data_IF_234591436290
#
_entry.id   IF_234591436290
#
_cell.length_a   1.000
_cell.length_b   1.000
_cell.length_c   1.000
_cell.angle_alpha   90.00
_cell.angle_beta   90.00
_cell.angle_gamma   90.00
#
_symmetry.space_group_name_H-M   'P 1'
#
loop_
_entity.id
_entity.type
_entity.pdbx_description
1 polymer ?
#
# COMPACT_ATOMS: atom_id res chain seq x y z
N UNK A 1 -21.71 14.41 1.82
CA UNK A 1 -21.01 13.12 1.44
C UNK A 1 -20.07 13.40 2.58
N UNK A 2 -19.68 12.72 3.60
CA UNK A 2 -18.51 12.37 4.44
C UNK A 2 -17.07 12.01 3.57
N UNK A 3 -17.22 11.00 3.13
CA UNK A 3 -16.11 10.77 2.49
C UNK A 3 -15.93 10.37 0.94
N UNK A 4 -15.29 10.88 0.55
CA UNK A 4 -14.28 11.47 -1.10
C UNK A 4 -13.47 11.18 -1.48
N UNK A 5 -12.82 10.34 -1.25
CA UNK A 5 -11.37 9.55 -1.53
C UNK A 5 -11.34 7.83 -0.83
N UNK A 6 -11.13 7.12 -1.48
CA UNK A 6 -10.98 5.50 -1.17
C UNK A 6 -9.33 5.25 -1.25
N UNK A 7 -8.35 5.05 -0.09
CA UNK A 7 -7.05 4.69 -0.15
C UNK A 7 -6.66 3.24 0.07
N UNK A 8 -6.47 2.55 -1.27
CA UNK A 8 -6.64 1.37 -0.95
C UNK A 8 -5.29 0.23 -1.19
N UNK A 9 -4.43 -0.29 -0.54
CA UNK A 9 -3.48 -0.92 -0.26
C UNK A 9 -3.72 -2.22 -1.50
N UNK A 10 -2.79 -2.33 -2.26
CA UNK A 10 -2.62 -3.51 -3.37
C UNK A 10 -2.79 -4.96 -2.73
N UNK A 11 -1.47 -5.83 -2.59
CA UNK A 11 -1.28 -6.73 -2.34
C UNK A 11 -1.53 -7.60 -1.16
N UNK A 12 -2.60 -8.22 -0.95
CA UNK A 12 -3.44 -8.93 0.18
C UNK A 12 -4.42 -7.95 0.54
N UNK A 13 -4.64 -7.11 0.04
CA UNK A 13 -5.98 -6.13 -0.11
C UNK A 13 -7.04 -6.07 -1.28
N UNK A 14 -6.59 -5.39 -2.33
CA UNK A 14 -7.03 -5.09 -3.43
C UNK A 14 -6.66 -6.62 -4.30
N UNK A 15 -5.70 -7.28 -4.63
CA UNK A 15 -5.39 -7.97 -5.23
C UNK A 15 -4.67 -9.13 -4.34
N UNK A 16 -5.16 -10.25 -4.74
CA UNK A 16 -5.05 -11.69 -4.33
C UNK A 16 -4.18 -12.34 -5.48
N UNK A 17 -2.96 -12.72 -4.98
CA UNK A 17 -1.88 -13.20 -5.93
C UNK A 17 -1.24 -12.43 -6.96
N UNK A 18 -1.18 -10.94 -6.76
CA UNK A 18 -1.04 -10.14 -7.50
C UNK A 18 -1.76 -9.73 -8.60
N UNK A 19 -3.02 -9.98 -8.66
CA UNK A 19 -4.02 -10.04 -9.43
C UNK A 19 -5.06 -9.42 -9.02
N UNK A 20 -5.52 -7.80 -9.43
CA UNK A 20 -7.20 -7.49 -8.98
C UNK A 20 -7.78 -8.17 -10.01
N UNK A 21 -9.09 -8.43 -8.77
CA UNK A 21 -9.97 -9.75 -9.86
C UNK A 21 -11.07 -8.12 -10.00
N UNK A 22 -12.18 -9.05 -11.22
CA UNK A 22 -13.04 -8.38 -11.85
C UNK A 22 -14.19 -7.96 -10.15
N UNK A 23 -14.58 -8.48 -9.89
CA UNK A 23 -15.13 -7.95 -8.74
C UNK A 23 -14.42 -6.78 -7.90
N UNK A 24 -13.73 -6.67 -7.58
CA UNK A 24 -12.52 -5.65 -7.21
C UNK A 24 -12.82 -4.47 -8.45
N UNK A 25 -12.55 -4.98 -9.51
CA UNK A 25 -12.26 -3.57 -10.98
C UNK A 25 -13.90 -2.84 -10.79
N UNK A 26 -14.45 -3.70 -10.68
CA UNK A 26 -15.96 -3.40 -11.23
C UNK A 26 -16.39 -2.56 -9.66
N UNK A 27 -16.30 -2.68 -8.71
CA UNK A 27 -16.40 -2.07 -7.90
C UNK A 27 -15.66 -0.50 -7.41
N UNK A 28 -14.50 -0.57 -8.10
CA UNK A 28 -13.69 0.76 -8.07
C UNK A 28 -14.40 1.39 -8.86
N UNK A 29 -14.82 1.73 -10.43
CA UNK A 29 -15.43 1.53 -11.39
C UNK A 29 -16.86 2.03 -11.17
N UNK A 30 -17.52 1.92 -9.73
CA UNK A 30 -18.53 1.92 -9.56
C UNK A 30 -18.19 3.54 -8.06
N UNK A 31 -17.45 2.77 -7.62
CA UNK A 31 -16.84 4.20 -6.85
C UNK A 31 -16.60 5.23 -7.56
N UNK A 32 -15.39 5.50 -7.96
CA UNK A 32 -15.18 6.37 -9.68
C UNK A 32 -16.57 7.15 -9.97
N UNK A 33 -17.33 6.18 -10.28
CA UNK A 33 -18.42 6.67 -11.03
C UNK A 33 -18.98 7.63 -10.00
N UNK A 34 -19.14 7.60 -8.93
CA UNK A 34 -20.14 7.99 -8.16
C UNK A 34 -19.36 9.39 -7.69
N UNK A 35 -18.11 9.84 -8.48
CA UNK A 35 -17.33 11.27 -7.94
C UNK A 35 -16.38 10.81 -6.98
N UNK A 36 -16.14 9.60 -6.46
CA UNK A 36 -15.35 9.95 -5.77
C UNK A 36 -13.90 9.59 -6.08
N UNK A 37 -12.82 9.89 -5.38
CA UNK A 37 -11.45 8.94 -5.84
C UNK A 37 -11.14 8.20 -5.54
N UNK A 38 -9.78 7.27 -5.82
CA UNK A 38 -9.74 5.91 -5.68
C UNK A 38 -8.11 6.16 -5.77
N UNK A 39 -7.06 6.33 -4.61
CA UNK A 39 -5.72 6.28 -4.54
C UNK A 39 -5.56 4.93 -4.12
N UNK A 40 -4.53 4.35 -5.44
CA UNK A 40 -3.65 2.89 -4.94
C UNK A 40 -2.54 3.20 -4.47
N UNK A 41 -2.29 2.34 -2.61
CA UNK A 41 -1.12 2.84 -2.21
C UNK A 41 -0.36 1.45 -2.33
N UNK A 42 1.11 1.03 -2.60
CA UNK A 42 1.86 0.14 -2.44
C UNK A 42 2.68 0.26 -2.44
N UNK A 43 3.80 -1.07 -1.67
CA UNK A 43 5.41 -0.92 -1.65
C UNK A 43 5.99 -1.31 -2.97
N UNK A 44 5.10 -1.54 -4.34
CA UNK A 44 6.04 -1.65 -5.41
C UNK A 44 6.30 -0.83 -6.42
N UNK A 45 7.44 -1.10 -6.64
CA UNK A 45 8.17 -0.20 -7.79
C UNK A 45 6.57 0.04 -8.99
N UNK A 46 6.82 1.69 -9.67
CA UNK A 46 5.86 1.52 -10.44
C UNK A 46 5.80 0.42 -11.64
N UNK A 47 7.00 0.18 -12.48
CA UNK A 47 7.83 -0.93 -13.38
C UNK A 47 7.27 -2.21 -12.77
N UNK A 48 6.97 -2.56 -11.92
CA UNK A 48 6.30 -3.57 -11.34
C UNK A 48 5.18 -4.16 -11.16
N UNK A 49 4.64 -2.74 -10.71
CA UNK A 49 3.09 -3.01 -10.58
C UNK A 49 2.09 -3.03 -11.95
N UNK A 50 2.62 -2.06 -12.84
CA UNK A 50 2.30 -1.91 -14.42
C UNK A 50 1.99 -3.35 -14.90
N UNK A 51 3.03 -4.37 -14.46
CA UNK A 51 3.32 -5.76 -15.34
C UNK A 51 2.26 -6.19 -14.88
N UNK A 52 1.88 -6.27 -13.40
CA UNK A 52 0.28 -7.01 -12.72
C UNK A 52 -0.52 -6.22 -13.03
N UNK A 53 -0.94 -5.12 -12.93
CA UNK A 53 -1.88 -4.22 -12.71
C UNK A 53 -2.32 -3.58 -14.70
N UNK A 54 -2.54 -4.16 -15.56
CA UNK A 54 -2.40 -3.40 -16.85
C UNK A 54 -3.36 -2.57 -16.71
N UNK A 55 -4.62 -2.44 -16.16
CA UNK A 55 -5.76 -1.86 -16.17
C UNK A 55 -5.05 -0.28 -15.42
N UNK A 56 -4.52 -0.01 -14.51
CA UNK A 56 -4.20 1.22 -13.95
C UNK A 56 -4.40 2.25 -14.04
N UNK A 57 -5.24 3.06 -15.37
CA UNK A 57 -6.59 3.79 -14.97
C UNK A 57 -7.61 3.34 -14.26
N UNK A 58 -7.34 2.33 -13.87
CA UNK A 58 -8.68 2.24 -12.19
C UNK A 58 -8.59 3.07 -11.07
N UNK A 59 -7.45 3.66 -11.19
CA UNK A 59 -6.88 4.30 -10.15
C UNK A 59 -7.10 5.90 -10.72
N UNK A 60 -6.99 6.92 -9.79
CA UNK A 60 -6.78 8.28 -10.09
C UNK A 60 -5.67 8.38 -9.49
N UNK A 61 -4.12 8.43 -8.86
CA UNK A 61 -4.14 8.35 -8.34
C UNK A 61 -2.80 6.84 -7.85
N UNK A 62 -1.54 6.74 -7.94
CA UNK A 62 -0.75 5.20 -7.66
C UNK A 62 -0.02 6.04 -6.70
N UNK A 63 0.13 5.58 -4.96
CA UNK A 63 1.22 5.85 -4.41
C UNK A 63 2.17 4.93 -4.13
N UNK A 64 2.98 4.77 -4.77
CA UNK A 64 4.41 3.23 -5.15
C UNK A 64 5.05 3.74 -4.48
N UNK A 65 6.40 2.81 -4.18
CA UNK A 65 7.26 2.74 -3.62
C UNK A 65 7.20 2.86 -2.13
N UNK A 66 6.20 2.25 -1.19
CA UNK A 66 5.80 2.40 0.10
C UNK A 66 5.80 4.13 0.03
N UNK A 67 5.21 5.07 -0.56
CA UNK A 67 4.98 6.39 -0.24
C UNK A 67 6.03 7.21 -0.79
N UNK A 68 7.53 6.95 -1.62
CA UNK A 68 8.02 7.23 -1.98
C UNK A 68 7.81 8.29 -3.75
N UNK A 69 6.96 7.61 -4.55
CA UNK A 69 6.59 8.10 -5.65
C UNK A 69 4.81 7.94 -5.86
N UNK A 70 4.63 9.19 -6.07
CA UNK A 70 3.62 9.37 -7.36
C UNK A 70 3.06 9.13 -8.40
N UNK A 71 2.41 8.14 -8.92
CA UNK A 71 2.06 7.81 -10.14
C UNK A 71 0.58 8.40 -10.22
N UNK A 72 0.58 9.20 -11.83
CA UNK A 72 -0.62 9.36 -12.83
C UNK A 72 -0.71 8.24 -13.41
N UNK A 73 -1.84 7.41 -13.91
CA UNK A 73 -1.87 6.81 -15.09
C UNK A 73 -2.72 7.14 -16.40
N UNK A 74 -2.94 8.70 -16.12
CA UNK A 74 -3.45 8.93 -16.61
C UNK A 74 -2.23 10.00 -17.79
N UNK A 75 -1.78 10.42 -17.15
CA UNK A 75 -0.63 11.32 -18.20
C UNK A 75 0.54 10.42 -17.81
N UNK A 76 0.67 9.58 -17.29
CA UNK A 76 1.97 8.52 -17.17
C UNK A 76 3.00 9.16 -16.52
N UNK A 77 2.91 10.18 -15.44
CA UNK A 77 3.64 10.94 -14.76
C UNK A 77 3.82 9.99 -13.69
N UNK A 78 5.73 10.63 -13.93
CA UNK A 78 5.92 9.92 -12.12
C UNK A 78 6.91 10.78 -11.64
N UNK A 79 6.39 10.86 -10.20
CA UNK A 79 6.62 12.30 -9.25
C UNK A 79 8.00 11.82 -8.42
N UNK A 80 9.03 11.45 -7.73
CA UNK A 80 10.08 11.01 -6.89
C UNK A 80 9.27 12.29 -5.58
N UNK A 81 9.15 11.78 -4.55
CA UNK A 81 8.85 12.74 -3.03
C UNK A 81 9.89 12.74 -2.66
N UNK A 82 10.89 12.07 -2.68
CA UNK A 82 12.59 12.74 -2.35
C UNK A 82 13.29 12.16 -3.18
N UNK A 83 14.56 12.80 -2.85
CA UNK A 83 15.91 12.36 -3.45
C UNK A 83 15.85 10.68 -3.35
N UNK A 84 16.55 10.16 -4.63
CA UNK A 84 16.92 8.93 -4.75
C UNK A 84 18.26 8.23 -3.39
N UNK A 85 17.93 7.22 -3.13
CA UNK A 85 19.55 6.90 -2.35
C UNK A 85 20.83 7.02 -3.03
N UNK A 86 21.15 7.59 -2.15
CA UNK A 86 22.89 7.56 -2.78
C UNK A 86 23.17 6.69 -3.45
N UNK A 87 23.98 6.50 -4.84
CA UNK A 87 24.25 5.45 -5.62
C UNK A 87 25.27 4.78 -4.67
N UNK A 88 26.37 5.09 -4.12
CA UNK A 88 27.60 4.26 -3.17
C UNK A 88 26.58 3.28 -2.32
N UNK A 89 25.38 3.41 -1.92
CA UNK A 89 24.52 2.56 -1.00
C UNK A 89 24.29 1.19 -1.77
N UNK A 90 23.40 1.10 -3.16
CA UNK A 90 23.63 0.20 -3.84
C UNK A 90 24.80 -0.54 -4.32
N UNK A 91 25.78 0.35 -5.05
CA UNK A 91 26.77 -0.41 -5.21
C UNK A 91 27.78 -1.27 -3.82
N UNK A 92 27.82 -0.58 -2.58
CA UNK A 92 27.98 -1.46 -1.64
C UNK A 92 27.62 -2.43 -1.01
N UNK A 93 26.17 -2.50 -1.73
CA UNK A 93 25.17 -4.22 -1.43
C UNK A 93 25.69 -4.96 -2.08
N UNK A 94 25.68 -4.11 -3.32
CA UNK A 94 26.34 -5.27 -4.60
C UNK A 94 27.34 -6.05 -4.17
N UNK A 95 28.25 -5.37 -3.90
CA UNK A 95 29.77 -5.59 -3.27
C UNK A 95 29.37 -6.75 -2.19
N UNK A 96 28.80 -6.39 -0.95
CA UNK A 96 28.32 -7.48 -0.06
C UNK A 96 27.94 -8.36 -0.63
N UNK A 97 27.80 -9.02 -1.91
CA UNK A 97 26.67 -9.95 -2.13
C UNK A 97 25.22 -9.93 -2.28
N UNK A 98 24.74 -8.86 -1.71
CA UNK A 98 22.96 -8.92 -1.69
C UNK A 98 22.45 -8.76 -3.52
N UNK A 99 21.58 -10.33 -3.26
CA UNK A 99 21.17 -10.02 -4.76
C UNK A 99 19.73 -11.19 -4.79
N UNK A 100 18.81 -10.84 -4.99
CA UNK A 100 18.20 -10.13 -6.10
C UNK A 100 18.24 -8.27 -5.28
N UNK A 101 18.82 -7.27 -6.03
CA UNK A 101 19.22 -6.02 -5.42
C UNK A 101 18.18 -5.05 -6.59
N UNK A 102 17.02 -4.32 -5.91
CA UNK A 102 15.63 -3.82 -6.82
C UNK A 102 16.21 -2.35 -6.67
N UNK A 103 16.29 -1.49 -7.51
CA UNK A 103 16.58 0.12 -7.26
C UNK A 103 15.13 0.64 -8.10
N UNK A 104 14.54 1.49 -7.26
CA UNK A 104 13.38 2.34 -7.38
C UNK A 104 13.96 3.82 -7.96
N UNK A 105 13.14 3.91 -8.29
CA UNK A 105 13.05 5.71 -8.45
C UNK A 105 13.70 6.67 -6.96
N UNK A 106 13.44 6.09 -5.63
CA UNK A 106 13.26 6.50 -4.86
C UNK A 106 14.44 4.97 -3.86
N UNK A 107 13.74 4.58 -3.77
CA UNK A 107 13.70 3.68 -2.89
C UNK A 107 14.88 2.05 -3.82
N UNK A 108 15.98 1.65 -2.55
CA UNK A 108 16.78 0.31 -2.93
C UNK A 108 15.89 -1.31 -2.03
N UNK A 109 15.44 -2.13 -3.26
CA UNK A 109 15.01 -3.30 -2.25
C UNK A 109 15.66 -4.31 -2.44
N UNK A 110 15.39 -5.98 -1.83
CA UNK A 110 16.09 -6.82 -1.49
C UNK A 110 15.07 -7.82 -0.61
N UNK A 111 15.19 -8.99 -0.73
CA UNK A 111 14.67 -10.00 0.30
C UNK A 111 15.50 -10.40 1.25
N UNK A 112 14.79 -10.97 2.16
CA UNK A 112 15.38 -11.98 3.10
C UNK A 112 16.47 -13.33 2.26
N UNK A 113 17.40 -13.37 2.77
CA UNK A 113 18.18 -12.97 4.01
C UNK A 113 19.00 -11.95 4.11
N UNK A 114 18.81 -11.07 3.35
CA UNK A 114 19.80 -9.83 3.04
C UNK A 114 19.64 -8.50 3.61
N UNK A 115 18.42 -8.11 4.74
CA UNK A 115 17.55 -7.05 5.65
C UNK A 115 19.57 -7.09 6.31
N UNK A 116 20.38 -7.82 7.05
CA UNK A 116 21.34 -7.77 8.34
C UNK A 116 22.66 -7.04 7.61
N UNK A 117 22.78 -7.80 6.12
CA UNK A 117 23.45 -7.13 5.43
C UNK A 117 22.99 -5.72 5.10
N UNK A 118 22.02 -5.25 4.94
CA UNK A 118 21.22 -3.56 4.42
C UNK A 118 21.56 -2.67 5.76
N UNK A 119 21.39 -3.40 6.83
CA UNK A 119 21.96 -2.45 7.65
C UNK A 119 22.93 -2.61 8.10
N UNK A 120 24.02 -3.13 8.05
CA UNK A 120 25.47 -3.29 8.00
C UNK A 120 25.60 -1.95 7.62
N UNK A 121 25.36 -2.18 5.88
CA UNK A 121 25.63 -0.93 4.93
C UNK A 121 24.78 -0.05 5.21
N UNK A 122 24.18 0.35 6.01
CA UNK A 122 23.59 1.72 6.70
C UNK A 122 24.56 2.18 7.53
N UNK A 123 24.95 1.59 8.20
CA UNK A 123 25.50 1.83 9.09
C UNK A 123 27.43 1.96 8.77
N UNK A 124 27.76 1.34 7.44
CA UNK A 124 28.76 1.61 7.53
C UNK A 124 29.58 2.89 6.77
N UNK A 125 28.41 3.30 5.90
CA UNK A 125 28.02 4.72 5.28
C UNK A 125 28.00 5.93 6.00
N UNK A 126 27.29 5.34 7.38
CA UNK A 126 26.69 6.65 7.99
C UNK A 126 25.54 7.16 7.55
N UNK A 127 24.48 6.51 6.75
CA UNK A 127 23.19 6.87 6.01
C UNK A 127 22.37 6.96 7.08
N UNK A 128 21.70 8.27 6.85
CA UNK A 128 19.55 7.95 7.33
C UNK A 128 18.85 7.12 6.64
N UNK A 129 18.81 6.04 6.65
CA UNK A 129 17.73 5.26 5.96
C UNK A 129 16.88 4.96 6.70
N UNK A 130 15.52 4.50 6.28
CA UNK A 130 14.19 3.97 7.28
C UNK A 130 14.70 2.78 6.38
N UNK A 131 14.47 1.55 7.00
CA UNK A 131 14.33 0.15 6.52
C UNK A 131 12.78 -0.63 6.98
N UNK A 132 12.35 -0.38 5.94
CA UNK A 132 11.18 -1.56 6.04
C UNK A 132 11.18 -3.40 5.76
N UNK A 133 10.44 -4.02 6.71
CA UNK A 133 10.83 -5.46 6.51
C UNK A 133 9.38 -5.66 6.36
N UNK A 134 8.63 -6.77 5.05
CA UNK A 134 7.78 -6.86 4.73
C UNK A 134 7.46 -8.19 3.99
N UNK A 135 6.53 -9.36 4.09
CA UNK A 135 6.47 -10.54 3.80
C UNK A 135 8.22 -10.89 3.03
N UNK A 136 9.10 -10.86 3.70
CA UNK A 136 10.47 -11.25 3.31
C UNK A 136 11.04 -10.23 2.10
N UNK A 137 10.46 -8.83 1.88
CA UNK A 137 10.91 -8.33 1.21
C UNK A 137 11.40 -7.26 2.25
N UNK A 138 12.66 -6.57 2.16
CA UNK A 138 13.59 -5.31 2.94
C UNK A 138 13.63 -4.70 2.05
N UNK A 139 12.98 -3.40 2.28
CA UNK A 139 13.19 -1.52 1.32
C UNK A 139 13.80 -1.00 2.19
N UNK A 140 14.56 -0.01 1.61
CA UNK A 140 15.32 1.32 2.62
C UNK A 140 14.74 2.33 1.53
N UNK A 141 14.48 2.97 2.64
CA UNK A 141 13.98 4.32 2.11
C UNK A 141 14.74 5.51 2.94
N UNK A 142 14.04 6.63 2.25
CA UNK A 142 14.57 7.83 2.91
C UNK A 142 13.97 8.30 4.02
N UNK A 143 14.59 9.03 5.41
CA UNK A 143 13.59 9.35 6.16
C UNK A 143 12.20 10.02 6.16
N UNK A 144 10.98 9.76 6.58
CA UNK A 144 10.19 10.53 7.02
C UNK A 144 9.31 9.80 5.46
N UNK A 145 9.74 9.27 4.43
CA UNK A 145 8.78 8.35 3.43
C UNK A 145 8.13 7.16 4.46
N UNK A 146 6.67 7.40 3.70
CA UNK A 146 5.94 5.69 4.45
C UNK A 146 5.18 6.05 3.84
N UNK A 147 3.66 5.18 3.53
CA UNK A 147 2.53 5.14 3.00
C UNK A 147 1.84 6.39 3.28
N UNK A 148 1.84 6.77 4.75
CA UNK A 148 0.86 7.97 4.80
C UNK A 148 1.15 9.17 4.61
N UNK A 149 2.77 9.75 4.34
CA UNK A 149 3.12 10.57 3.70
C UNK A 149 3.19 10.48 2.48
N UNK A 150 3.36 10.01 1.77
CA UNK A 150 3.04 9.86 0.24
C UNK A 150 1.31 9.68 -0.43
N UNK A 151 0.27 9.71 0.50
CA UNK A 151 -1.04 9.70 0.56
C UNK A 151 -1.26 10.81 0.71
N UNK A 152 -0.93 12.00 1.47
CA UNK A 152 -0.56 13.12 2.00
C UNK A 152 -0.57 13.78 0.77
N UNK A 153 0.44 13.65 -0.20
CA UNK A 153 0.52 14.37 -1.17
C UNK A 153 -0.36 14.35 -1.98
N UNK A 154 -1.16 12.80 -2.20
CA UNK A 154 -2.21 12.74 -3.65
C UNK A 154 -3.38 13.04 -3.23
N UNK A 155 -3.85 12.87 -1.84
CA UNK A 155 -4.93 13.62 -1.50
C UNK A 155 -5.04 15.05 -1.59
N UNK A 156 -3.81 16.06 -0.89
CA UNK A 156 -3.65 17.36 -1.09
C UNK A 156 -3.72 17.70 -2.58
N UNK A 157 -3.66 16.99 -3.65
CA UNK A 157 -3.68 17.40 -4.96
C UNK A 157 -5.00 17.05 -5.97
N UNK A 158 -5.93 16.40 -4.53
CA UNK A 158 -7.45 16.61 -5.06
C UNK A 158 -8.00 17.52 -4.30
N UNK A 159 -7.30 18.44 -4.11
CA UNK A 159 -7.66 19.79 -2.55
C UNK A 159 -8.70 19.24 -1.61
N UNK A 160 -8.17 17.85 -1.28
CA UNK A 160 -9.12 17.02 -0.11
C UNK A 160 -8.30 16.98 1.02
N UNK A 161 -8.86 16.73 2.37
CA UNK A 161 -7.98 16.51 3.44
C UNK A 161 -7.97 15.29 3.56
N UNK A 162 -7.38 14.21 5.13
CA UNK A 162 -7.36 13.19 5.20
C UNK A 162 -8.85 12.85 5.88
N UNK A 163 -9.28 13.99 6.85
CA UNK A 163 -10.53 13.73 7.26
C UNK A 163 -11.66 13.01 6.16
N UNK A 164 -11.66 13.29 4.81
CA UNK A 164 -12.38 12.77 3.74
C UNK A 164 -11.76 11.23 3.22
N UNK A 165 -11.07 11.03 3.49
CA UNK A 165 -10.37 9.71 3.20
C UNK A 165 -10.79 8.20 4.06
N UNK A 166 -10.75 7.06 3.29
CA UNK A 166 -11.13 5.71 3.99
C UNK A 166 -10.12 5.17 3.36
N UNK A 167 -9.49 4.49 4.27
CA UNK A 167 -7.95 3.65 4.06
C UNK A 167 -8.15 2.13 4.57
N UNK A 168 -8.01 1.19 3.33
CA UNK A 168 -8.06 -0.01 3.35
C UNK A 168 -6.99 -1.10 3.32
N UNK A 169 -6.11 -1.41 4.42
CA UNK A 169 -4.72 -2.40 4.23
C UNK A 169 -5.10 -3.69 5.12
N UNK A 170 -3.78 -4.62 4.81
CA UNK A 170 -3.90 -5.44 5.55
C UNK A 170 -2.66 -5.78 6.53
N UNK A 171 -1.54 -4.98 5.52
CA UNK A 171 0.03 -6.13 6.30
C UNK A 171 0.42 -4.45 7.04
N UNK A 172 1.41 -4.71 7.95
CA UNK A 172 2.32 -3.87 9.16
C UNK A 172 2.70 -2.73 8.82
N UNK A 173 2.80 -3.06 7.36
CA UNK A 173 3.52 -1.91 6.74
C UNK A 173 2.22 -0.63 6.38
N UNK A 174 0.66 -1.07 6.37
CA UNK A 174 -0.28 -0.45 6.15
C UNK A 174 -0.72 0.58 7.97
N UNK A 175 0.15 0.21 8.49
CA UNK A 175 -0.23 1.14 9.90
C UNK A 175 -0.47 2.55 9.79
N UNK A 176 0.51 2.68 9.36
CA UNK A 176 0.63 4.38 8.83
C UNK A 176 -0.22 4.83 7.97
N UNK A 177 -0.81 4.28 6.72
CA UNK A 177 -1.69 4.47 5.58
C UNK A 177 -3.58 4.55 7.01
N UNK A 178 -3.48 3.43 7.81
CA UNK A 178 -4.56 3.46 8.62
C UNK A 178 -4.91 4.61 9.50
N UNK A 179 -3.53 4.84 9.96
CA UNK A 179 -4.13 5.72 10.82
C UNK A 179 -4.03 7.06 10.26
N UNK A 180 -3.23 7.65 9.47
CA UNK A 180 -3.35 8.77 7.92
C UNK A 180 -5.18 9.22 7.65
N UNK A 181 -6.11 7.95 7.75
CA UNK A 181 -6.91 8.37 7.24
C UNK A 181 -8.04 8.21 8.37
N UNK A 182 -9.39 9.48 8.05
CA UNK A 182 -10.45 9.32 9.00
C UNK A 182 -10.69 8.40 9.90
N UNK A 183 -11.28 7.29 8.21
CA UNK A 183 -11.86 5.94 8.52
C UNK A 183 -10.61 4.41 7.89
N UNK A 184 -10.12 4.01 9.23
CA UNK A 184 -8.99 2.74 9.23
C UNK A 184 -9.68 1.41 8.60
N UNK A 185 -9.59 0.88 7.65
CA UNK A 185 -10.19 -0.65 7.73
C UNK A 185 -9.15 -1.79 7.39
N UNK A 186 -9.05 -2.27 8.05
CA UNK A 186 -7.86 -3.41 8.39
C UNK A 186 -8.55 -4.43 7.84
N UNK A 187 -7.73 -5.42 6.75
CA UNK A 187 -8.29 -6.68 6.09
C UNK A 187 -7.84 -8.12 6.91
N UNK A 188 -8.66 -8.49 7.08
CA UNK A 188 -8.52 -10.08 8.29
C UNK A 188 -7.12 -11.02 7.88
N UNK A 189 -6.32 -10.73 7.06
CA UNK A 189 -5.82 -11.80 6.11
C UNK A 189 -4.48 -12.47 6.45
N UNK A 190 -3.83 -11.56 7.46
CA UNK A 190 -2.65 -12.56 8.04
C UNK A 190 -2.51 -12.52 9.13
N UNK A 191 -3.01 -10.71 10.28
CA UNK A 191 -2.35 -11.05 11.57
C UNK A 191 -2.55 -12.18 12.57
N UNK A 192 -3.67 -13.42 12.06
CA UNK A 192 -3.56 -14.31 12.67
C UNK A 192 -3.30 -15.53 12.84
N UNK A 193 -1.76 -15.52 11.69
CA UNK A 193 -1.09 -16.84 11.69
C UNK A 193 -0.14 -17.14 12.84
N UNK A 194 0.64 -16.13 13.02
CA UNK A 194 1.37 -15.24 13.86
C UNK A 194 0.83 -16.16 14.90
N UNK A 195 -0.01 -16.20 15.59
CA UNK A 195 -0.95 -16.91 17.00
C UNK A 195 -1.53 -17.66 17.22
N UNK A 196 -1.65 -18.42 16.38
CA UNK A 196 -2.73 -20.08 16.26
C UNK A 196 -1.92 -21.02 15.71
N UNK A 197 -1.25 -22.06 16.92
CA UNK A 197 -0.75 -22.92 16.44
C UNK A 197 -1.66 -24.15 14.99
N UNK A 198 -1.11 -25.16 14.73
CA UNK A 198 -1.68 -25.34 13.32
C UNK A 198 -2.94 -26.10 13.10
N UNK A 199 -3.48 -26.40 14.08
CA UNK A 199 -4.64 -27.55 14.11
C UNK A 199 -6.13 -27.03 13.38
N UNK A 200 -6.05 -25.70 13.70
CA UNK A 200 -7.69 -25.00 13.48
C UNK A 200 -7.92 -23.99 12.37
N UNK A 201 -7.71 -24.62 11.18
CA UNK A 201 -8.45 -23.02 10.21
C UNK A 201 -8.37 -24.31 8.48
N UNK A 202 -9.17 -25.13 8.22
CA UNK A 202 -9.56 -24.70 7.05
C UNK A 202 -10.81 -23.97 6.62
N UNK A 203 -10.09 -22.69 5.86
CA UNK A 203 -10.94 -21.67 5.47
C UNK A 203 -10.57 -21.17 3.61
N UNK A 204 -11.35 -21.47 2.85
CA UNK A 204 -10.98 -20.52 1.41
C UNK A 204 -10.67 -19.37 1.27
N UNK A 205 -10.04 -19.37 0.24
CA UNK A 205 -9.79 -17.79 -0.35
C UNK A 205 -10.49 -17.06 -0.67
N UNK A 206 -11.63 -16.31 -0.09
CA UNK A 206 -12.78 -15.39 -0.70
C UNK A 206 -12.37 -14.64 -1.59
N UNK A 207 -12.29 -14.38 -2.53
CA UNK A 207 -12.35 -12.84 -3.60
C UNK A 207 -13.33 -12.19 -2.88
N UNK A 208 -12.54 -10.55 -2.56
CA UNK A 208 -13.28 -9.43 -2.05
C UNK A 208 -14.74 -9.19 -3.39
N UNK A 209 -15.65 -9.46 -2.53
CA UNK A 209 -17.01 -8.93 -2.89
C UNK A 209 -17.03 -7.84 -1.82
N UNK A 210 -17.43 -6.48 -2.85
CA UNK A 210 -17.04 -5.25 -2.17
C UNK A 210 -19.17 -5.37 -2.33
N UNK A 211 -19.96 -5.02 -1.30
CA UNK A 211 -21.21 -4.78 -1.28
C UNK A 211 -21.46 -3.36 -2.21
N UNK A 212 -22.72 -3.32 -2.37
CA UNK A 212 -23.61 -2.06 -3.01
C UNK A 212 -23.76 -1.20 -1.56
N UNK A 213 -22.76 0.12 -1.86
CA UNK A 213 -23.25 1.46 -0.80
C UNK A 213 -23.86 1.90 -1.67
N UNK A 214 -25.09 1.57 -0.60
CA UNK A 214 -26.36 2.59 -0.72
C UNK A 214 -26.21 3.93 0.45
N UNK A 215 -25.44 5.13 0.45
CA UNK A 215 -25.83 5.67 1.59
C UNK A 215 -26.90 6.61 1.46
N UNK A 216 -27.93 6.30 2.53
CA UNK A 216 -28.67 7.17 3.05
C UNK A 216 -28.33 7.62 4.18
N UNK A 217 -28.88 8.80 4.54
CA UNK A 217 -28.24 9.84 5.66
C UNK A 217 -28.82 9.57 6.25
N UNK A 218 -28.50 8.82 7.42
CA UNK A 218 -28.85 8.76 9.02
C UNK A 218 -27.88 7.86 9.80
N UNK A 219 -27.52 8.31 11.09
CA UNK A 219 -26.58 7.41 11.72
C UNK A 219 -26.53 5.92 11.94
N UNK A 220 -26.14 5.20 10.81
CA UNK A 220 -26.44 3.66 10.73
C UNK A 220 -24.68 3.15 11.33
N UNK A 221 -24.72 2.86 12.51
CA UNK A 221 -23.52 2.07 13.38
C UNK A 221 -23.50 0.79 12.31
N UNK A 222 -22.71 0.57 11.67
CA UNK A 222 -21.98 -0.39 10.86
C UNK A 222 -21.75 -1.53 11.53
N UNK A 223 -23.20 -1.81 12.08
CA UNK A 223 -23.27 -3.23 13.10
C UNK A 223 -23.83 -4.25 12.30
N UNK A 224 -24.13 -4.39 10.94
CA UNK A 224 -24.71 -5.06 10.17
C UNK A 224 -23.95 -5.77 9.30
N UNK A 225 -22.39 -6.12 9.35
CA UNK A 225 -21.10 -6.45 8.55
C UNK A 225 -21.12 -7.38 8.97
N UNK A 226 -21.63 -8.89 9.04
CA UNK A 226 -20.58 -9.93 8.79
C UNK A 226 -19.96 -10.44 7.72
N UNK A 227 -18.99 -9.66 7.48
CA UNK A 227 -17.97 -10.59 6.57
C UNK A 227 -15.81 -10.08 6.85
N UNK A 228 -15.48 -11.17 6.59
CA UNK A 228 -13.79 -10.95 7.07
C UNK A 228 -13.00 -9.59 7.53
N UNK A 229 -13.98 -8.86 7.89
CA UNK A 229 -13.24 -7.70 8.53
C UNK A 229 -12.64 -7.19 9.78
N UNK A 230 -11.57 -7.34 10.34
CA UNK A 230 -11.13 -7.77 11.92
C UNK A 230 -11.46 -6.20 12.97
N UNK A 231 -11.29 -4.76 12.16
CA UNK A 231 -11.06 -3.75 12.49
C UNK A 231 -11.26 -2.82 12.06
N UNK A 232 -12.38 -1.72 12.59
CA UNK A 232 -12.95 -0.21 12.07
C UNK A 232 -12.59 0.86 12.63
N UNK A 233 -11.34 1.66 12.48
CA UNK A 233 -11.31 2.78 13.19
C UNK A 233 -12.17 3.76 12.81
N UNK A 234 -13.04 4.81 12.89
CA UNK A 234 -13.87 5.32 12.73
C UNK A 234 -13.88 6.87 13.85
#
# INVERSE_FOLDING_TARGET
MRYLALALDYDGTAASDGKLSDAASSAIERLRTSGRRVVLVTGRRVGDLLQVLPRSTLFDLIVAENGAVIYDPQSREEIPLAAPLPARFAERLRERGVAPLEEGAVVVATHDPHGGVMLEVIRELGLEIHVIFNRGAVMALPPGINKATGLDVAVRRFGMSRHEVVGIGDGENDHSLLEYCECGVASRMQSIRSRISPHSLRAEPTALAFPSWSMSSSKTTLSAWKGSWSVIWC
#
